data_IF_629841190948
#
_entry.id   IF_629841190948
#
_cell.length_a   1.000
_cell.length_b   1.000
_cell.length_c   1.000
_cell.angle_alpha   90.00
_cell.angle_beta   90.00
_cell.angle_gamma   90.00
#
_symmetry.space_group_name_H-M   'P 1'
#
loop_
_entity.id
_entity.type
_entity.pdbx_description
1 polymer ?
#
# COMPACT_ATOMS: atom_id res chain seq x y z
N UNK A 1 -22.91 -13.68 18.79
CA UNK A 1 -22.34 -14.29 17.96
C UNK A 1 -21.25 -13.31 17.56
N UNK A 2 -20.09 -13.83 16.95
CA UNK A 2 -18.66 -13.05 16.47
C UNK A 2 -18.87 -12.76 15.19
N UNK A 3 -18.18 -11.59 14.84
CA UNK A 3 -18.39 -10.36 14.10
C UNK A 3 -18.27 -11.05 12.90
N UNK A 4 -18.74 -12.13 12.22
CA UNK A 4 -18.09 -12.80 10.74
C UNK A 4 -18.17 -11.70 10.34
N UNK A 5 -18.44 -11.02 9.61
CA UNK A 5 -18.68 -9.81 8.94
C UNK A 5 -17.25 -8.69 8.77
N UNK A 6 -16.40 -8.67 9.53
CA UNK A 6 -15.28 -8.03 9.68
C UNK A 6 -14.28 -8.56 9.20
N UNK A 7 -14.05 -9.87 8.46
CA UNK A 7 -13.19 -11.08 8.05
C UNK A 7 -13.58 -11.21 6.44
N UNK A 8 -15.17 -10.31 5.77
CA UNK A 8 -15.31 -10.75 4.36
C UNK A 8 -15.26 -8.84 3.70
N UNK A 9 -14.65 -9.27 2.47
CA UNK A 9 -14.95 -7.92 1.56
C UNK A 9 -15.17 -8.17 0.42
N UNK A 10 -16.12 -7.48 -0.15
CA UNK A 10 -16.22 -7.83 -1.75
C UNK A 10 -15.66 -7.93 -2.64
N UNK A 11 -15.24 -8.90 -3.63
CA UNK A 11 -13.81 -9.27 -4.63
C UNK A 11 -13.35 -10.16 -4.02
N UNK A 12 -13.36 -10.41 -2.65
CA UNK A 12 -12.31 -11.27 -2.15
C UNK A 12 -12.26 -12.24 -2.80
N UNK A 13 -11.23 -13.02 -3.42
CA UNK A 13 -10.89 -14.33 -3.73
C UNK A 13 -11.34 -15.33 -2.40
N UNK A 14 -11.69 -16.92 -2.66
CA UNK A 14 -12.05 -17.79 -1.97
C UNK A 14 -11.97 -18.88 -2.63
N UNK A 15 -11.86 -19.97 -1.55
CA UNK A 15 -10.89 -20.90 -2.23
C UNK A 15 -12.21 -22.13 -1.81
N UNK A 16 -12.85 -22.70 -2.54
CA UNK A 16 -14.15 -23.22 -1.84
C UNK A 16 -13.83 -24.77 -2.35
N UNK A 17 -13.70 -25.84 -1.26
CA UNK A 17 -13.85 -27.04 -0.81
C UNK A 17 -15.28 -27.80 -0.93
N UNK A 18 -16.16 -28.43 -2.17
CA UNK A 18 -17.58 -28.49 -1.91
C UNK A 18 -17.30 -29.81 -1.21
N UNK A 19 -16.61 -30.88 -0.93
CA UNK A 19 -16.27 -32.09 0.23
C UNK A 19 -15.97 -31.97 1.42
N UNK A 20 -16.53 -31.46 2.36
CA UNK A 20 -16.55 -31.19 3.77
C UNK A 20 -15.29 -32.35 4.48
N UNK A 21 -15.00 -33.07 4.06
CA UNK A 21 -13.92 -34.18 3.96
C UNK A 21 -12.50 -33.69 4.72
N UNK A 22 -11.73 -33.69 5.55
CA UNK A 22 -10.15 -33.57 5.56
C UNK A 22 -9.42 -33.99 4.63
N UNK A 23 -10.10 -34.79 3.56
CA UNK A 23 -8.84 -35.07 2.00
C UNK A 23 -9.49 -34.62 0.84
N UNK A 24 -10.09 -33.58 0.82
CA UNK A 24 -10.69 -32.95 -0.34
C UNK A 24 -9.77 -32.28 -0.84
N UNK A 25 -9.11 -32.53 -1.73
CA UNK A 25 -7.78 -31.97 -2.27
C UNK A 25 -7.87 -30.74 -3.02
N UNK A 26 -9.41 -30.89 -3.82
CA UNK A 26 -10.10 -30.30 -4.34
C UNK A 26 -10.06 -28.80 -4.27
N UNK A 27 -9.71 -28.04 -4.78
CA UNK A 27 -10.29 -26.46 -4.43
C UNK A 27 -10.80 -25.56 -5.77
N UNK A 28 -11.69 -25.00 -6.14
CA UNK A 28 -12.32 -23.99 -6.69
C UNK A 28 -11.70 -22.67 -6.19
N UNK A 29 -11.71 -21.71 -7.71
CA UNK A 29 -11.19 -20.50 -6.80
C UNK A 29 -12.61 -19.84 -7.34
N UNK A 30 -13.34 -19.34 -6.32
CA UNK A 30 -14.26 -18.59 -6.44
C UNK A 30 -14.20 -17.08 -5.88
N UNK A 31 -15.10 -15.60 -6.17
CA UNK A 31 -14.77 -14.70 -5.88
C UNK A 31 -16.39 -13.83 -4.92
N UNK A 32 -16.14 -13.39 -3.80
CA UNK A 32 -17.20 -12.80 -2.91
C UNK A 32 -18.06 -11.64 -3.28
N UNK A 33 -18.82 -12.10 -3.99
CA UNK A 33 -19.73 -10.40 -4.08
C UNK A 33 -20.53 -9.82 -3.86
N UNK A 34 -21.13 -10.56 -2.67
CA UNK A 34 -21.79 -10.12 -1.34
C UNK A 34 -22.61 -10.88 -0.72
N UNK A 35 -23.44 -10.19 0.68
CA UNK A 35 -23.53 -11.30 1.73
C UNK A 35 -25.33 -10.10 2.28
N UNK A 36 -25.44 -11.10 3.03
CA UNK A 36 -26.67 -10.68 3.98
C UNK A 36 -26.37 -11.09 5.23
N UNK A 37 -26.08 -10.62 6.44
CA UNK A 37 -25.64 -10.94 7.29
C UNK A 37 -26.39 -11.73 8.14
N UNK A 38 -26.42 -13.32 8.70
CA UNK A 38 -27.36 -14.26 9.59
C UNK A 38 -27.77 -15.32 8.17
N UNK A 39 -27.56 -14.90 6.60
CA UNK A 39 -28.71 -15.27 5.81
C UNK A 39 -27.70 -15.98 4.90
N UNK A 40 -27.14 -15.26 3.90
CA UNK A 40 -26.31 -15.67 2.73
C UNK A 40 -25.04 -15.17 2.26
N UNK A 41 -24.14 -15.73 1.80
CA UNK A 41 -23.26 -15.36 0.83
C UNK A 41 -23.30 -15.38 -0.33
N UNK A 42 -23.05 -14.80 -1.46
CA UNK A 42 -22.96 -14.98 -2.92
C UNK A 42 -21.43 -14.87 -3.59
N UNK A 43 -21.11 -16.19 -3.80
CA UNK A 43 -19.96 -16.60 -4.37
C UNK A 43 -20.20 -16.32 -6.02
N UNK A 44 -19.19 -15.36 -6.84
CA UNK A 44 -18.94 -16.01 -8.52
C UNK A 44 -17.89 -17.03 -8.78
N UNK A 45 -18.52 -17.87 -9.94
CA UNK A 45 -17.31 -18.50 -10.13
C UNK A 45 -16.78 -17.66 -11.20
N UNK A 46 -15.47 -17.73 -11.80
CA UNK A 46 -14.63 -17.02 -12.61
C UNK A 46 -14.75 -18.18 -13.56
N UNK A 47 -15.01 -16.95 -14.80
CA UNK A 47 -15.29 -17.71 -16.37
C UNK A 47 -14.04 -18.77 -16.81
N UNK A 48 -12.60 -18.44 -16.00
CA UNK A 48 -11.49 -19.43 -16.31
C UNK A 48 -11.29 -20.34 -15.30
N UNK A 49 -12.46 -20.94 -14.29
CA UNK A 49 -12.45 -21.60 -13.19
C UNK A 49 -13.21 -22.96 -14.02
N UNK A 50 -12.31 -24.18 -13.76
CA UNK A 50 -12.75 -25.45 -14.22
C UNK A 50 -13.78 -25.75 -13.81
N UNK A 51 -14.66 -26.55 -14.57
CA UNK A 51 -16.13 -26.59 -14.50
C UNK A 51 -16.60 -27.22 -12.98
N UNK A 52 -17.20 -26.40 -12.00
CA UNK A 52 -17.85 -26.72 -10.68
C UNK A 52 -18.20 -28.21 -11.25
N UNK A 53 -18.19 -29.05 -10.19
CA UNK A 53 -18.85 -30.52 -10.16
C UNK A 53 -19.99 -30.02 -10.04
N UNK A 54 -21.09 -30.85 -10.28
CA UNK A 54 -22.68 -30.92 -9.78
C UNK A 54 -22.90 -30.47 -8.28
N UNK A 55 -23.30 -29.25 -7.59
CA UNK A 55 -23.18 -28.95 -6.34
C UNK A 55 -24.92 -28.72 -6.30
N UNK A 56 -24.67 -29.87 -5.28
CA UNK A 56 -26.11 -30.47 -5.10
C UNK A 56 -26.42 -29.00 -3.34
N UNK A 57 -27.54 -28.62 -3.56
CA UNK A 57 -28.27 -27.87 -3.07
C UNK A 57 -27.87 -28.71 -1.19
N UNK A 58 -28.17 -27.60 -0.41
CA UNK A 58 -27.60 -28.34 1.32
C UNK A 58 -26.74 -29.10 1.30
N UNK A 59 -25.62 -29.47 0.46
CA UNK A 59 -24.42 -30.00 0.85
C UNK A 59 -23.06 -29.05 1.63
N UNK A 60 -22.74 -29.41 2.54
CA UNK A 60 -21.78 -28.78 2.82
C UNK A 60 -20.34 -28.54 2.61
N UNK A 61 -20.34 -27.24 2.75
CA UNK A 61 -18.65 -26.70 1.75
C UNK A 61 -18.07 -26.10 2.80
N UNK A 62 -16.42 -26.21 2.58
CA UNK A 62 -15.34 -25.55 3.08
C UNK A 62 -15.01 -24.08 2.52
N UNK A 63 -15.18 -23.10 2.97
CA UNK A 63 -14.72 -21.67 2.04
C UNK A 63 -13.20 -21.38 2.93
N UNK A 64 -12.19 -21.27 2.50
CA UNK A 64 -10.75 -20.53 2.62
C UNK A 64 -10.72 -19.46 2.10
N UNK A 65 -9.84 -18.41 2.60
CA UNK A 65 -9.73 -16.69 2.42
C UNK A 65 -8.66 -16.19 2.81
N UNK A 66 -7.72 -15.38 2.91
CA UNK A 66 -7.05 -14.41 3.23
C UNK A 66 -7.61 -13.21 3.39
N UNK A 67 -7.29 -12.72 5.34
CA UNK A 67 -7.85 -11.69 5.59
C UNK A 67 -6.70 -11.26 6.62
N UNK A 68 -6.06 -9.91 6.01
CA UNK A 68 -4.82 -9.26 7.21
C UNK A 68 -3.41 -10.22 7.82
N UNK A 69 -3.41 -11.25 6.52
CA UNK A 69 -2.26 -12.15 6.87
C UNK A 69 -2.21 -13.38 7.59
N UNK A 70 -3.98 -13.41 7.64
CA UNK A 70 -4.41 -14.71 8.35
C UNK A 70 -5.41 -15.46 7.17
N UNK A 71 -5.34 -16.85 7.26
CA UNK A 71 -5.85 -17.62 6.90
C UNK A 71 -7.18 -17.85 7.41
N UNK A 72 -8.29 -17.58 6.88
CA UNK A 72 -9.63 -17.93 7.52
C UNK A 72 -10.11 -18.86 7.22
N UNK A 73 -11.14 -19.77 7.54
CA UNK A 73 -11.94 -21.13 7.21
C UNK A 73 -13.13 -20.92 7.56
N UNK A 74 -13.94 -20.90 7.12
CA UNK A 74 -15.57 -21.36 7.66
C UNK A 74 -16.41 -22.49 6.88
N UNK A 75 -17.36 -23.55 7.45
CA UNK A 75 -17.96 -24.65 7.09
C UNK A 75 -19.47 -23.74 6.60
N UNK A 76 -19.95 -23.63 5.34
CA UNK A 76 -20.91 -23.17 5.01
C UNK A 76 -21.83 -24.44 4.19
N UNK A 77 -23.50 -24.22 3.85
CA UNK A 77 -24.03 -25.01 3.24
C UNK A 77 -23.89 -24.33 1.99
N UNK A 78 -24.59 -25.23 0.50
CA UNK A 78 -24.79 -24.58 -0.57
C UNK A 78 -26.36 -24.51 -0.64
N UNK A 79 -26.68 -23.44 -0.40
CA UNK A 79 -28.60 -22.87 -0.44
C UNK A 79 -28.67 -23.06 -1.91
N UNK A 80 -28.09 -22.35 -2.94
CA UNK A 80 -29.06 -22.31 -4.27
C UNK A 80 -27.17 -22.40 -5.20
N UNK A 81 -27.23 -23.15 -5.89
CA UNK A 81 -26.43 -23.14 -7.64
C UNK A 81 -27.16 -22.58 -8.53
N UNK A 82 -26.95 -21.24 -8.99
CA UNK A 82 -27.32 -20.52 -9.91
C UNK A 82 -26.91 -20.67 -11.00
N UNK A 83 -27.56 -21.59 -12.43
CA UNK A 83 -26.79 -21.54 -14.07
C UNK A 83 -26.04 -23.19 -13.81
N UNK A 84 -26.35 -24.55 -13.44
CA UNK A 84 -25.71 -25.27 -13.95
C UNK A 84 -25.24 -25.75 -15.35
N UNK A 85 -26.55 -25.38 -16.71
CA UNK A 85 -26.63 -25.52 -17.49
C UNK A 85 -25.86 -24.19 -18.72
N UNK A 86 -25.16 -22.97 -17.98
CA UNK A 86 -24.48 -22.49 -18.92
C UNK A 86 -25.02 -21.30 -19.69
N UNK A 87 -26.56 -20.89 -19.69
CA UNK A 87 -27.49 -20.16 -20.49
C UNK A 87 -27.09 -18.83 -20.10
N UNK A 88 -26.69 -18.66 -18.68
CA UNK A 88 -26.19 -17.05 -18.59
C UNK A 88 -24.91 -16.76 -17.93
N UNK A 89 -24.31 -15.76 -18.38
CA UNK A 89 -23.27 -14.86 -17.90
C UNK A 89 -22.58 -15.21 -16.44
N UNK A 90 -23.71 -15.14 -15.83
CA UNK A 90 -23.74 -15.38 -14.35
C UNK A 90 -23.88 -16.73 -13.76
N UNK A 91 -22.47 -17.17 -13.54
CA UNK A 91 -22.25 -18.71 -12.49
C UNK A 91 -22.22 -18.10 -11.39
N UNK A 92 -22.65 -18.34 -10.46
CA UNK A 92 -22.50 -18.61 -9.21
C UNK A 92 -23.22 -19.26 -8.20
N UNK A 93 -23.09 -19.34 -6.93
CA UNK A 93 -23.80 -19.91 -5.98
C UNK A 93 -24.27 -19.04 -4.70
N UNK A 94 -25.31 -19.28 -3.95
CA UNK A 94 -25.56 -18.79 -2.39
C UNK A 94 -25.17 -19.92 -1.51
N UNK A 95 -24.56 -19.50 -0.65
CA UNK A 95 -23.89 -20.33 0.70
C UNK A 95 -24.46 -19.62 1.83
N UNK A 96 -24.93 -20.45 2.56
CA UNK A 96 -25.30 -20.49 4.13
C UNK A 96 -24.14 -18.91 4.84
N UNK A 97 -24.69 -18.08 5.65
CA UNK A 97 -24.32 -17.60 6.33
C UNK A 97 -23.27 -18.50 7.76
N UNK A 98 -21.58 -18.13 7.55
CA UNK A 98 -21.00 -19.25 8.31
C UNK A 98 -21.53 -18.50 10.19
N UNK A 99 -21.83 -19.61 10.79
CA UNK A 99 -22.02 -19.23 12.22
C UNK A 99 -20.05 -18.96 12.64
N UNK A 100 -18.91 -19.58 12.71
CA UNK A 100 -17.62 -18.82 13.14
C UNK A 100 -16.57 -18.83 11.73
N UNK A 101 -15.92 -17.84 12.04
CA UNK A 101 -15.38 -18.33 11.45
C UNK A 101 -13.84 -18.14 11.94
N UNK A 102 -13.38 -19.65 11.81
CA UNK A 102 -11.45 -19.88 12.57
C UNK A 102 -10.41 -19.18 11.73
N UNK A 103 -9.57 -18.59 11.94
CA UNK A 103 -8.52 -17.93 11.89
C UNK A 103 -7.01 -18.55 12.08
N UNK A 104 -6.12 -18.68 11.35
CA UNK A 104 -4.83 -19.46 11.77
C UNK A 104 -4.04 -18.41 11.11
N UNK A 105 -2.86 -17.70 11.91
CA UNK A 105 -1.61 -17.18 11.66
C UNK A 105 -0.98 -18.04 10.61
N UNK A 106 -1.02 -17.75 9.24
CA UNK A 106 -0.15 -18.51 8.14
C UNK A 106 1.35 -17.90 8.33
N UNK A 107 1.76 -16.94 8.87
CA UNK A 107 3.01 -16.21 8.64
C UNK A 107 3.44 -16.01 9.98
N UNK A 108 4.92 -16.00 10.15
CA UNK A 108 5.29 -16.24 11.58
C UNK A 108 5.75 -14.48 11.96
N UNK A 109 5.77 -13.96 10.31
CA UNK A 109 6.40 -12.72 10.45
C UNK A 109 5.10 -11.78 10.04
N UNK A 110 5.09 -10.47 10.39
CA UNK A 110 4.30 -9.56 9.31
C UNK A 110 4.91 -9.39 7.86
N UNK A 111 4.18 -9.14 6.73
CA UNK A 111 4.63 -8.49 5.69
C UNK A 111 4.56 -7.03 5.45
N UNK A 112 5.37 -6.47 4.75
CA UNK A 112 4.92 -5.21 4.76
C UNK A 112 5.22 -4.79 3.07
N UNK A 113 3.97 -4.23 2.17
CA UNK A 113 3.84 -3.32 1.48
C UNK A 113 5.11 -2.97 1.14
N UNK A 114 6.09 -2.58 -0.25
CA UNK A 114 7.30 -1.81 -0.60
C UNK A 114 7.47 -1.97 -1.54
N UNK A 115 7.43 -0.94 -2.62
CA UNK A 115 8.24 -0.87 -4.26
C UNK A 115 9.15 -0.25 -3.84
N UNK A 116 10.02 -1.07 -4.25
CA UNK A 116 12.05 -0.47 -4.47
C UNK A 116 12.08 -0.88 -5.56
N UNK A 117 12.66 -0.94 -6.37
CA UNK A 117 13.72 -1.11 -7.20
C UNK A 117 14.35 -2.66 -6.88
N UNK A 118 14.95 -3.21 -7.60
CA UNK A 118 15.77 -4.51 -7.03
C UNK A 118 16.54 -5.27 -8.17
N UNK A 119 17.72 -5.72 -7.98
CA UNK A 119 18.94 -6.15 -8.74
C UNK A 119 18.15 -8.14 -8.76
N UNK A 120 18.42 -9.05 -9.45
CA UNK A 120 18.07 -10.11 -9.34
C UNK A 120 19.55 -10.97 -10.16
N UNK A 121 20.74 -11.39 -9.48
CA UNK A 121 21.58 -12.03 -10.25
C UNK A 121 21.43 -13.71 -10.37
N UNK A 122 20.77 -14.42 -11.67
CA UNK A 122 20.68 -15.56 -12.24
C UNK A 122 22.12 -16.20 -12.17
N UNK A 123 21.55 -17.62 -11.61
CA UNK A 123 22.81 -18.74 -11.37
C UNK A 123 23.76 -18.48 -12.92
N UNK A 124 23.87 -18.22 -13.95
CA UNK A 124 24.34 -17.68 -15.34
C UNK A 124 24.94 -16.43 -15.07
N UNK A 125 24.89 -16.01 -13.78
CA UNK A 125 25.94 -14.38 -13.85
C UNK A 125 25.04 -13.53 -13.96
N UNK A 126 23.77 -13.60 -14.97
CA UNK A 126 23.12 -12.53 -15.81
C UNK A 126 22.48 -11.60 -14.91
N UNK A 127 21.82 -10.27 -14.75
CA UNK A 127 21.85 -9.46 -14.31
C UNK A 127 20.24 -9.07 -14.90
N UNK A 128 19.14 -8.83 -14.15
CA UNK A 128 17.91 -8.82 -14.36
C UNK A 128 17.36 -7.75 -13.35
N UNK A 129 16.31 -6.60 -14.09
CA UNK A 129 16.11 -5.68 -13.39
C UNK A 129 14.68 -6.20 -12.68
N UNK A 130 14.33 -6.00 -11.39
CA UNK A 130 12.99 -6.13 -11.18
C UNK A 130 12.24 -5.14 -10.00
N UNK A 131 11.75 -5.64 -9.38
CA UNK A 131 10.49 -4.11 -8.47
C UNK A 131 10.33 -5.18 -7.09
N UNK A 132 10.66 -5.12 -6.11
CA UNK A 132 10.63 -5.12 -4.76
C UNK A 132 9.36 -4.76 -4.33
N UNK A 133 8.11 -6.13 -4.00
CA UNK A 133 6.25 -5.34 -3.93
C UNK A 133 6.30 -6.17 -2.83
N UNK A 134 6.88 -6.79 -1.87
CA UNK A 134 6.58 -7.01 -0.30
C UNK A 134 7.93 -7.56 0.00
N UNK A 135 8.23 -7.16 1.55
CA UNK A 135 9.15 -7.52 2.58
C UNK A 135 8.69 -8.18 4.01
N UNK A 136 9.06 -9.29 4.15
CA UNK A 136 9.30 -9.81 5.82
C UNK A 136 10.38 -10.48 6.02
N UNK A 137 10.45 -10.73 7.26
CA UNK A 137 11.71 -11.39 7.94
C UNK A 137 12.45 -12.27 7.04
N UNK A 138 11.64 -13.41 6.81
CA UNK A 138 12.05 -14.63 6.28
C UNK A 138 12.05 -14.52 4.15
N UNK A 139 11.49 -13.42 3.69
CA UNK A 139 11.57 -13.57 2.53
C UNK A 139 10.85 -12.47 1.82
N UNK A 140 10.44 -12.00 0.66
CA UNK A 140 10.13 -11.23 -0.26
C UNK A 140 9.18 -11.41 -1.50
N UNK A 141 8.35 -10.96 -2.02
CA UNK A 141 8.01 -10.91 -3.59
C UNK A 141 8.36 -9.77 -3.97
N UNK A 142 8.96 -9.57 -5.42
CA UNK A 142 9.73 -9.55 -6.29
C UNK A 142 8.65 -9.69 -7.96
N UNK A 143 8.26 -8.08 -8.43
CA UNK A 143 7.92 -8.36 -10.09
C UNK A 143 8.96 -8.36 -10.91
N UNK A 144 8.92 -9.48 -11.80
CA UNK A 144 9.76 -9.54 -12.80
C UNK A 144 9.34 -8.55 -13.74
N UNK A 145 10.13 -7.79 -14.56
CA UNK A 145 9.93 -6.79 -15.05
C UNK A 145 10.78 -6.82 -16.88
N UNK A 146 11.56 -7.77 -16.82
CA UNK A 146 12.01 -8.30 -18.01
C UNK A 146 11.15 -8.31 -19.13
N UNK A 147 11.61 -8.45 -20.26
CA UNK A 147 11.23 -9.09 -21.52
C UNK A 147 11.38 -10.60 -21.77
N UNK A 148 12.68 -11.13 -20.87
CA UNK A 148 13.02 -12.18 -20.92
C UNK A 148 11.84 -13.34 -19.31
N UNK A 149 11.80 -14.61 -20.32
CA UNK A 149 11.03 -15.56 -19.55
C UNK A 149 11.44 -15.62 -18.04
N UNK A 150 10.27 -15.17 -16.95
CA UNK A 150 11.32 -15.06 -15.54
C UNK A 150 11.85 -16.71 -14.87
N UNK A 151 12.71 -17.03 -14.29
CA UNK A 151 12.84 -18.03 -13.21
C UNK A 151 11.46 -18.67 -13.05
N UNK A 152 11.34 -19.87 -12.81
CA UNK A 152 10.26 -21.04 -12.29
C UNK A 152 10.72 -21.57 -10.90
N UNK A 153 11.43 -21.55 -10.67
CA UNK A 153 12.25 -22.46 -9.57
C UNK A 153 13.54 -21.87 -9.20
N UNK A 154 14.43 -22.32 -8.28
CA UNK A 154 15.66 -22.78 -8.13
C UNK A 154 15.86 -21.56 -7.01
N UNK A 155 17.36 -20.92 -7.05
CA UNK A 155 17.87 -20.49 -6.29
C UNK A 155 18.50 -18.63 -7.60
N UNK A 156 18.79 -17.83 -6.17
CA UNK A 156 18.88 -16.23 -7.34
C UNK A 156 19.75 -15.28 -6.14
N UNK A 157 20.26 -14.52 -6.40
CA UNK A 157 20.72 -13.03 -5.72
C UNK A 157 20.26 -12.59 -6.18
N UNK A 158 19.59 -11.72 -4.78
CA UNK A 158 18.80 -9.99 -4.55
C UNK A 158 19.54 -9.11 -3.65
N UNK A 159 19.40 -7.94 -5.08
CA UNK A 159 20.15 -6.66 -4.32
C UNK A 159 19.38 -5.56 -4.48
N UNK A 160 18.58 -5.17 -3.30
CA UNK A 160 17.88 -3.77 -3.28
C UNK A 160 18.22 -2.91 -2.00
N UNK A 161 17.65 -2.07 -1.89
CA UNK A 161 17.74 -1.14 -0.97
C UNK A 161 16.61 -0.73 -0.12
N UNK A 162 16.66 -1.20 1.34
CA UNK A 162 15.73 -0.59 2.09
C UNK A 162 15.19 0.69 2.31
N UNK A 163 14.07 1.27 3.15
CA UNK A 163 14.14 2.78 4.18
C UNK A 163 14.50 2.93 4.53
N UNK A 164 15.21 4.10 4.23
CA UNK A 164 16.84 4.60 4.98
C UNK A 164 17.72 4.45 4.24
N UNK A 165 17.74 4.37 2.77
CA UNK A 165 19.40 4.05 1.98
C UNK A 165 19.98 2.62 2.76
N UNK A 166 19.79 1.98 3.29
CA UNK A 166 20.44 0.77 3.85
C UNK A 166 20.53 -0.11 2.38
N UNK A 167 21.63 -0.43 1.79
CA UNK A 167 21.81 -1.54 0.66
C UNK A 167 21.67 -3.01 1.57
N UNK A 168 21.02 -3.84 0.83
CA UNK A 168 20.87 -5.22 0.83
C UNK A 168 21.61 -5.89 -0.48
N UNK A 169 22.76 -6.37 0.05
CA UNK A 169 23.41 -6.65 -1.53
C UNK A 169 23.60 -8.36 -1.78
N UNK A 170 23.25 -8.94 -2.58
CA UNK A 170 23.55 -10.18 -3.08
C UNK A 170 23.13 -11.48 -1.77
N UNK A 171 21.75 -11.30 -0.97
CA UNK A 171 21.00 -12.05 -0.37
C UNK A 171 20.81 -13.08 -1.12
N UNK A 172 21.08 -14.66 -1.01
CA UNK A 172 21.00 -15.44 -1.61
C UNK A 172 19.42 -15.92 -1.51
N UNK A 173 17.85 -16.14 -2.39
CA UNK A 173 16.97 -16.65 -2.04
C UNK A 173 16.41 -17.81 -2.71
N UNK A 174 15.12 -18.78 -2.35
CA UNK A 174 15.14 -19.46 -3.33
C UNK A 174 13.67 -19.13 -3.29
N UNK A 175 13.23 -19.10 -4.81
CA UNK A 175 11.96 -19.02 -5.02
C UNK A 175 10.62 -20.14 -4.94
N UNK A 176 9.56 -19.69 -4.19
CA UNK A 176 8.76 -20.84 -3.42
C UNK A 176 7.24 -20.45 -4.27
N UNK A 177 6.86 -19.56 -4.89
CA UNK A 177 6.26 -19.72 -5.64
C UNK A 177 6.22 -18.45 -6.64
N UNK A 178 5.57 -18.76 -7.98
CA UNK A 178 5.36 -18.14 -9.52
C UNK A 178 3.95 -17.84 -9.37
N UNK A 179 3.61 -16.62 -10.25
CA UNK A 179 2.40 -16.13 -10.31
C UNK A 179 2.41 -14.90 -11.29
N UNK A 180 1.11 -14.72 -11.78
CA UNK A 180 0.72 -13.71 -13.03
C UNK A 180 -0.25 -13.04 -12.38
N UNK A 181 0.22 -11.61 -12.15
CA UNK A 181 -1.16 -10.66 -12.16
C UNK A 181 -0.79 -9.15 -12.95
N UNK A 182 -2.08 -9.19 -13.68
CA UNK A 182 -2.20 -7.74 -14.28
C UNK A 182 -1.10 -8.14 -15.50
N UNK A 183 -0.90 -9.55 -16.25
CA UNK A 183 0.39 -9.66 -16.98
C UNK A 183 2.09 -9.27 -16.35
N UNK A 184 1.81 -9.29 -15.53
CA UNK A 184 3.23 -9.36 -14.27
C UNK A 184 3.56 -10.59 -14.19
N UNK A 185 4.65 -10.83 -13.80
CA UNK A 185 5.49 -11.92 -13.29
C UNK A 185 5.35 -11.81 -11.97
N UNK A 186 5.00 -12.25 -10.68
CA UNK A 186 5.33 -12.26 -9.60
C UNK A 186 6.18 -13.11 -9.18
N UNK A 187 7.28 -13.11 -8.67
CA UNK A 187 8.09 -14.54 -8.12
C UNK A 187 7.94 -14.09 -6.70
N UNK A 188 7.71 -15.18 -5.28
CA UNK A 188 7.68 -15.09 -3.89
C UNK A 188 9.36 -15.96 -3.94
N UNK A 189 9.84 -14.88 -2.98
CA UNK A 189 11.26 -15.92 -2.74
C UNK A 189 11.40 -15.56 -1.19
N UNK A 190 12.07 -16.91 -0.59
CA UNK A 190 12.63 -17.20 0.73
C UNK A 190 13.92 -16.48 0.40
N UNK A 191 14.57 -15.93 1.93
CA UNK A 191 15.89 -15.67 2.31
C UNK A 191 16.46 -17.11 2.72
N UNK A 192 17.76 -17.41 2.10
CA UNK A 192 18.23 -18.74 2.69
C UNK A 192 19.73 -17.70 2.98
N UNK A 193 19.85 -18.10 4.15
CA UNK A 193 21.39 -17.57 5.46
C UNK A 193 21.79 -16.42 5.05
N UNK A 194 20.57 -15.63 5.77
CA UNK A 194 21.36 -14.25 5.72
C UNK A 194 22.24 -13.93 6.77
N UNK A 195 23.07 -12.84 6.96
CA UNK A 195 23.75 -12.49 7.74
C UNK A 195 22.75 -11.90 8.67
N UNK A 196 23.35 -11.75 10.25
CA UNK A 196 22.49 -11.51 11.08
C UNK A 196 22.31 -9.82 11.14
N UNK A 197 23.19 -8.86 10.53
CA UNK A 197 23.00 -7.73 10.62
C UNK A 197 22.32 -6.90 9.25
N UNK A 198 22.37 -8.19 8.44
CA UNK A 198 21.33 -8.05 7.57
C UNK A 198 19.81 -8.20 7.87
N UNK A 199 19.63 -8.56 8.42
CA UNK A 199 18.54 -9.89 8.92
C UNK A 199 17.86 -8.67 10.25
N UNK A 200 18.76 -7.86 10.84
CA UNK A 200 18.33 -7.06 11.62
C UNK A 200 17.52 -5.50 10.92
N UNK A 201 18.59 -5.25 10.05
CA UNK A 201 18.14 -4.44 9.53
C UNK A 201 16.30 -4.19 8.33
N UNK A 202 16.64 -5.39 7.94
CA UNK A 202 15.39 -6.04 7.33
C UNK A 202 13.99 -5.87 8.82
N UNK A 203 14.18 -6.81 9.77
CA UNK A 203 13.39 -6.86 10.61
C UNK A 203 12.98 -5.07 11.47
N UNK A 204 14.09 -4.19 11.38
CA UNK A 204 13.86 -2.46 12.32
C UNK A 204 13.13 -1.90 10.60
N UNK A 205 13.04 -2.40 9.09
CA UNK A 205 12.86 -1.66 8.16
C UNK A 205 10.98 -1.61 8.35
N UNK A 206 10.92 -3.07 8.73
CA UNK A 206 9.34 -3.82 8.63
C UNK A 206 8.59 -3.04 9.56
N UNK A 207 9.02 -3.06 10.83
CA UNK A 207 8.92 -2.35 12.43
C UNK A 207 8.52 -0.99 12.23
N UNK A 208 9.25 -0.16 11.17
CA UNK A 208 8.94 0.83 10.88
C UNK A 208 8.11 1.01 9.85
N UNK A 209 7.71 0.11 8.91
CA UNK A 209 6.88 0.43 7.86
C UNK A 209 5.49 0.43 8.84
N UNK A 210 5.53 -1.02 9.49
CA UNK A 210 4.46 -1.18 10.05
C UNK A 210 3.61 -0.49 11.09
N UNK A 211 4.81 0.39 11.71
CA UNK A 211 4.34 1.39 12.93
C UNK A 211 4.11 2.80 11.90
N UNK A 212 4.37 3.09 10.88
CA UNK A 212 3.93 3.75 9.78
C UNK A 212 2.75 3.94 9.48
N UNK A 213 2.05 2.53 9.37
CA UNK A 213 0.83 1.97 8.27
C UNK A 213 -0.45 1.97 9.85
N UNK A 214 0.08 1.61 10.81
CA UNK A 214 -0.61 1.49 11.76
C UNK A 214 -1.31 2.95 12.39
N UNK A 215 -0.08 3.60 12.66
CA UNK A 215 -0.20 5.42 13.00
C UNK A 215 -1.34 5.78 11.69
N UNK A 216 -2.44 5.38 11.29
CA UNK A 216 -3.12 6.08 10.66
C UNK A 216 -2.49 6.96 9.92
N UNK A 217 -2.04 7.26 8.63
CA UNK A 217 -0.57 8.29 8.10
C UNK A 217 -1.34 9.54 8.28
N UNK A 218 -0.43 9.83 9.10
CA UNK A 218 -0.39 11.15 10.13
C UNK A 218 -0.64 12.05 9.38
N UNK A 219 -1.08 12.93 8.56
CA UNK A 219 -0.83 13.45 7.53
C UNK A 219 0.16 14.65 7.65
N UNK A 220 1.86 14.75 7.63
CA UNK A 220 2.83 15.55 7.99
C UNK A 220 2.79 16.96 7.47
N UNK A 221 2.47 17.89 7.80
CA UNK A 221 2.83 19.59 7.05
C UNK A 221 3.85 19.77 7.96
N UNK A 222 5.21 20.18 7.61
CA UNK A 222 6.60 21.08 8.05
C UNK A 222 5.89 22.67 7.47
N UNK A 223 6.03 23.24 8.38
CA UNK A 223 5.99 25.11 8.71
C UNK A 223 7.35 25.43 8.80
N UNK A 224 8.34 26.51 7.81
CA UNK A 224 9.26 26.87 7.66
C UNK A 224 8.59 28.16 8.03
N UNK A 225 9.17 28.93 9.22
CA UNK A 225 8.93 30.66 9.97
C UNK A 225 9.43 30.58 11.35
N UNK A 226 10.37 31.73 11.08
CA UNK A 226 10.80 32.09 12.90
C UNK A 226 10.05 32.95 13.44
N UNK A 227 8.42 32.98 12.86
CA UNK A 227 7.94 34.15 13.59
C UNK A 227 6.73 32.83 14.16
N UNK A 228 6.87 32.28 15.36
CA UNK A 228 6.14 31.36 15.99
C UNK A 228 4.76 31.78 16.16
N UNK A 229 4.51 33.11 16.50
CA UNK A 229 3.08 33.77 16.92
C UNK A 229 2.30 34.03 15.80
N UNK A 230 3.14 34.32 14.63
CA UNK A 230 1.83 34.21 13.33
C UNK A 230 1.70 33.10 12.97
N UNK A 231 2.44 31.83 13.03
CA UNK A 231 1.93 31.01 12.72
C UNK A 231 1.11 30.00 13.63
N UNK A 232 0.57 30.16 14.57
CA UNK A 232 -0.17 29.85 15.67
C UNK A 232 -1.89 29.79 14.71
N UNK A 233 -2.14 30.09 13.83
CA UNK A 233 -3.75 29.69 12.96
C UNK A 233 -3.39 28.94 12.22
N UNK A 234 -2.77 28.69 11.61
CA UNK A 234 -1.83 27.67 10.45
C UNK A 234 -2.05 26.33 11.21
N UNK A 235 -1.16 26.43 12.46
CA UNK A 235 -0.73 24.86 13.35
C UNK A 235 -2.24 24.73 13.79
N UNK A 236 -3.09 25.52 14.65
CA UNK A 236 -4.49 25.19 14.79
C UNK A 236 -5.35 24.57 13.72
N UNK A 237 -5.06 25.41 12.60
CA UNK A 237 -6.19 24.67 11.73
C UNK A 237 -5.65 23.30 10.33
N UNK A 238 -4.46 23.21 10.68
CA UNK A 238 -3.51 21.90 10.69
C UNK A 238 -3.97 20.86 11.13
N UNK A 239 -4.07 20.85 12.47
CA UNK A 239 -3.93 20.10 13.56
C UNK A 239 -5.59 19.24 14.16
N UNK A 240 -6.73 20.38 13.35
CA UNK A 240 -7.93 20.23 13.42
C UNK A 240 -8.59 19.20 12.46
N UNK A 241 -7.67 19.07 10.95
CA UNK A 241 -7.52 18.21 9.93
C UNK A 241 -6.46 17.39 10.11
N UNK A 242 -6.37 16.88 11.84
CA UNK A 242 -5.39 15.75 11.88
C UNK A 242 -4.12 15.61 11.34
N UNK A 243 -3.40 16.89 11.07
CA UNK A 243 -1.92 16.78 10.86
C UNK A 243 -1.38 17.02 11.95
N UNK A 244 -0.21 16.10 11.42
CA UNK A 244 1.02 16.48 12.15
C UNK A 244 1.87 17.63 11.97
N UNK A 245 2.07 18.64 12.89
CA UNK A 245 2.33 19.69 12.36
C UNK A 245 4.08 19.66 13.52
N UNK A 246 5.32 19.82 12.30
CA UNK A 246 6.32 20.62 12.52
C UNK A 246 6.87 21.45 12.36
N UNK A 247 6.94 22.63 13.17
CA UNK A 247 7.61 24.13 12.98
C UNK A 247 8.68 24.07 13.39
N UNK A 248 9.71 24.58 12.19
CA UNK A 248 10.88 24.77 11.97
C UNK A 248 11.60 26.25 11.54
N UNK A 249 12.10 26.70 12.12
CA UNK A 249 12.86 28.44 11.67
C UNK A 249 14.09 28.43 11.17
N UNK A 250 14.43 27.13 10.66
CA UNK A 250 15.70 26.72 9.95
C UNK A 250 15.71 26.13 8.63
N UNK A 251 16.04 26.52 7.65
CA UNK A 251 15.97 25.52 6.04
C UNK A 251 16.81 24.31 6.17
N UNK A 252 17.82 24.29 7.17
CA UNK A 252 18.42 22.99 7.07
C UNK A 252 17.58 21.67 8.54
N UNK A 253 16.94 22.33 9.38
CA UNK A 253 16.06 21.55 9.98
C UNK A 253 14.44 21.02 9.15
N UNK A 254 14.04 22.33 8.27
CA UNK A 254 13.09 21.81 7.24
C UNK A 254 13.65 20.78 6.61
N UNK A 255 14.48 20.91 5.91
CA UNK A 255 15.39 19.65 4.78
C UNK A 255 15.51 17.98 5.95
N UNK A 256 16.26 18.17 7.22
CA UNK A 256 16.01 16.93 8.00
C UNK A 256 15.01 16.23 7.90
N UNK A 257 13.86 16.96 8.21
CA UNK A 257 12.42 16.82 8.85
C UNK A 257 11.87 16.30 7.22
N UNK A 258 12.11 16.93 6.23
CA UNK A 258 12.05 16.21 4.70
C UNK A 258 12.23 15.19 4.46
N UNK A 259 13.28 14.59 4.66
CA UNK A 259 14.16 13.64 4.32
C UNK A 259 13.71 12.59 5.62
N UNK A 260 14.02 12.60 6.54
CA UNK A 260 13.54 12.09 7.79
C UNK A 260 12.11 11.45 8.05
N UNK A 261 10.97 11.98 7.41
CA UNK A 261 9.34 11.99 7.03
C UNK A 261 9.04 12.34 5.88
N UNK A 262 8.66 11.78 4.67
CA UNK A 262 8.21 13.01 3.92
C UNK A 262 6.71 13.19 4.25
N UNK A 263 6.98 14.85 4.07
CA UNK A 263 5.66 15.24 4.79
C UNK A 263 4.53 15.45 3.30
N UNK A 264 3.09 15.62 3.37
CA UNK A 264 1.96 15.90 2.51
C UNK A 264 2.55 17.50 2.35
N UNK A 265 3.19 18.62 3.13
CA UNK A 265 2.90 19.66 2.62
C UNK A 265 3.74 20.68 3.19
N UNK A 266 4.69 21.60 2.69
CA UNK A 266 5.35 22.68 3.34
C UNK A 266 5.04 23.48 2.88
N UNK A 267 5.17 24.81 4.36
CA UNK A 267 4.20 25.96 4.37
C UNK A 267 5.58 26.50 4.56
N UNK A 268 5.55 27.69 3.83
CA UNK A 268 7.17 29.08 4.38
C UNK A 268 6.19 30.04 4.28
N UNK A 269 6.79 30.46 5.38
CA UNK A 269 7.44 32.06 5.80
C UNK A 269 7.44 32.97 4.38
N UNK A 270 6.94 34.07 4.30
CA UNK A 270 7.79 34.75 2.99
C UNK A 270 9.39 35.75 3.27
N UNK A 271 9.24 36.31 4.72
CA UNK A 271 10.54 36.32 5.41
C UNK A 271 11.22 34.86 5.64
N UNK A 272 12.04 34.76 4.60
CA UNK A 272 13.29 33.88 5.39
C UNK A 272 14.29 34.66 5.78
N UNK A 273 15.36 34.45 6.46
CA UNK A 273 16.24 35.15 6.55
C UNK A 273 17.60 34.68 6.10
N UNK A 274 17.70 33.03 5.54
CA UNK A 274 18.57 32.16 5.17
C UNK A 274 18.73 32.23 3.40
N UNK A 275 17.87 32.30 2.91
CA UNK A 275 17.48 32.49 1.72
C UNK A 275 16.00 32.55 1.01
N UNK A 276 16.08 33.32 0.03
CA UNK A 276 14.52 33.85 -0.86
C UNK A 276 13.64 32.74 -0.91
N UNK A 277 12.39 33.30 -0.59
CA UNK A 277 10.99 31.74 -0.79
C UNK A 277 11.55 31.45 -2.34
N UNK A 278 11.05 32.02 -3.10
CA UNK A 278 11.35 31.21 -4.87
C UNK A 278 12.76 30.61 -5.13
N UNK A 279 13.86 30.70 -3.78
CA UNK A 279 15.10 30.20 -4.23
C UNK A 279 14.31 28.36 -3.60
N UNK A 280 13.84 28.91 -1.96
CA UNK A 280 13.70 27.49 -1.48
C UNK A 280 12.71 26.43 -2.39
N UNK A 281 11.53 27.22 -2.84
CA UNK A 281 10.72 26.46 -3.96
C UNK A 281 11.43 25.88 -5.00
N UNK A 282 11.89 26.41 -5.65
CA UNK A 282 12.73 25.70 -6.84
C UNK A 282 13.81 24.59 -6.12
N UNK A 283 14.36 24.86 -5.29
CA UNK A 283 15.33 23.58 -4.34
C UNK A 283 14.56 22.58 -3.93
N UNK A 284 13.30 22.38 -3.68
CA UNK A 284 12.16 21.41 -3.06
C UNK A 284 11.99 20.85 -4.63
N UNK A 285 11.79 21.72 -5.37
CA UNK A 285 11.08 20.90 -6.92
C UNK A 285 12.18 20.64 -7.57
N UNK A 286 13.52 20.58 -7.63
CA UNK A 286 14.47 20.48 -8.26
C UNK A 286 14.95 19.03 -7.14
N UNK A 287 14.69 18.46 -5.94
CA UNK A 287 14.85 17.76 -5.45
C UNK A 287 14.46 16.34 -5.24
N UNK A 288 14.87 15.39 -5.73
CA UNK A 288 14.57 14.13 -5.82
C UNK A 288 13.88 13.57 -4.48
N UNK A 289 12.56 13.04 -5.05
CA UNK A 289 11.49 12.69 -4.10
C UNK A 289 10.63 13.55 -3.34
N UNK A 290 11.04 15.22 -3.84
CA UNK A 290 9.96 15.86 -3.51
C UNK A 290 9.72 17.07 -3.88
N UNK A 291 9.61 16.48 -5.76
CA UNK A 291 9.58 16.60 -6.69
C UNK A 291 7.61 16.68 -7.20
N UNK A 292 6.76 16.54 -5.98
CA UNK A 292 5.38 16.88 -6.12
C UNK A 292 4.71 16.86 -4.74
N UNK A 293 5.94 17.40 -3.98
CA UNK A 293 5.46 18.12 -2.42
C UNK A 293 4.83 19.40 -2.67
N UNK A 294 3.48 19.50 -2.37
CA UNK A 294 2.67 20.72 -2.14
C UNK A 294 3.56 21.77 -1.24
N UNK A 295 3.66 22.91 -2.00
CA UNK A 295 4.70 24.02 -1.24
C UNK A 295 3.54 24.96 -1.43
N UNK A 296 3.39 25.96 -0.02
CA UNK A 296 2.27 26.97 0.30
C UNK A 296 3.48 28.28 0.65
N UNK A 297 3.53 28.90 0.28
CA UNK A 297 4.05 30.01 0.77
C UNK A 297 2.93 31.33 1.40
N UNK A 298 3.23 32.32 2.26
CA UNK A 298 2.14 33.03 3.06
C UNK A 298 2.93 34.32 3.98
N UNK A 299 2.43 34.82 3.81
CA UNK A 299 2.75 35.93 4.64
C UNK A 299 2.44 37.44 4.15
N UNK A 300 2.62 37.87 2.58
CA UNK A 300 2.56 39.54 2.13
C UNK A 300 1.04 39.90 1.52
N UNK A 301 1.26 40.82 0.89
CA UNK A 301 0.36 41.28 -0.08
C UNK A 301 1.09 41.51 -1.17
N UNK A 302 1.88 40.80 -1.73
CA UNK A 302 2.71 41.60 -2.97
C UNK A 302 2.10 40.55 -3.65
N UNK A 303 1.28 40.82 -4.74
CA UNK A 303 1.15 40.14 -6.31
C UNK A 303 2.17 39.68 -6.87
N UNK A 304 3.40 40.52 -7.35
CA UNK A 304 4.65 40.01 -7.50
C UNK A 304 5.23 38.94 -7.04
N UNK A 305 5.40 39.33 -5.93
CA UNK A 305 6.48 37.61 -5.13
C UNK A 305 5.28 36.59 -5.29
N UNK A 306 3.90 36.68 -4.69
CA UNK A 306 3.19 35.39 -5.68
C UNK A 306 2.93 35.01 -7.01
N UNK A 307 3.61 35.88 -8.01
CA UNK A 307 3.52 35.38 -9.54
C UNK A 307 4.87 34.52 -9.59
N UNK A 308 6.05 34.98 -8.82
CA UNK A 308 7.44 34.91 -8.98
C UNK A 308 7.38 33.21 -8.20
N UNK A 309 7.25 33.36 -7.33
CA UNK A 309 6.91 31.64 -6.60
C UNK A 309 6.25 30.76 -6.92
N UNK A 310 4.94 31.32 -7.84
CA UNK A 310 4.61 30.30 -8.47
C UNK A 310 5.53 29.54 -9.86
N UNK A 311 5.71 30.57 -10.16
CA UNK A 311 6.70 29.71 -11.28
C UNK A 311 7.68 29.49 -10.87
N UNK A 312 8.00 29.62 -9.59
CA UNK A 312 9.55 28.87 -9.17
C UNK A 312 8.69 27.22 -8.72
N UNK A 313 8.02 27.09 -8.66
CA UNK A 313 6.80 25.83 -8.14
C UNK A 313 6.28 25.48 -6.79
N UNK A 314 5.94 26.98 -6.49
CA UNK A 314 5.00 26.90 -5.29
C UNK A 314 3.93 26.39 -5.73
N UNK A 315 3.14 25.44 -4.98
CA UNK A 315 1.41 25.13 -5.25
C UNK A 315 0.47 26.35 -5.32
N UNK A 316 0.57 26.94 -4.18
CA UNK A 316 0.21 28.36 -4.18
C UNK A 316 0.64 29.42 -3.51
N UNK A 317 0.04 30.90 -3.41
CA UNK A 317 0.26 31.96 -2.41
C UNK A 317 -0.85 32.09 -1.33
N UNK A 318 -0.18 32.83 -0.06
CA UNK A 318 -1.72 33.63 0.94
C UNK A 318 -1.38 34.71 1.48
N UNK A 319 -2.08 35.56 1.24
CA UNK A 319 -1.55 36.87 2.33
C UNK A 319 -0.95 36.46 3.21
N UNK A 320 -1.65 35.95 4.25
CA UNK A 320 -1.69 35.61 5.71
C UNK A 320 -1.65 34.16 6.23
N UNK A 321 -1.00 34.05 7.41
CA UNK A 321 -1.23 32.35 8.20
C UNK A 321 -2.86 31.72 8.06
N UNK A 322 -3.73 33.14 8.43
CA UNK A 322 -4.83 32.92 8.78
C UNK A 322 -5.60 32.82 7.01
N UNK A 323 -5.42 33.54 6.11
CA UNK A 323 -5.63 32.88 4.80
C UNK A 323 -5.12 31.71 4.05
N UNK A 324 -3.81 31.53 4.35
CA UNK A 324 -3.27 29.72 4.13
C UNK A 324 -4.33 28.87 4.48
N UNK A 325 -5.39 29.46 6.06
CA UNK A 325 -6.15 27.76 6.09
C UNK A 325 -6.86 27.77 5.36
N UNK A 326 -6.92 28.14 4.37
CA UNK A 326 -7.55 27.58 3.02
C UNK A 326 -6.85 26.56 2.02
N UNK A 327 -5.66 26.49 2.50
CA UNK A 327 -4.89 25.88 1.58
C UNK A 327 -5.07 24.51 2.37
N UNK A 328 -5.39 24.03 3.46
CA UNK A 328 -5.75 23.06 4.69
C UNK A 328 -6.70 22.25 3.88
N UNK A 329 -7.89 23.27 3.54
CA UNK A 329 -9.24 22.66 2.95
C UNK A 329 -8.91 21.78 1.28
N UNK A 330 -7.62 22.87 0.79
CA UNK A 330 -7.20 21.94 -0.78
C UNK A 330 -6.69 20.71 -0.54
N UNK A 331 -6.04 20.66 1.06
CA UNK A 331 -4.99 19.64 0.91
C UNK A 331 -5.98 18.31 1.16
N UNK A 332 -6.88 18.22 1.88
CA UNK A 332 -7.79 17.38 2.03
C UNK A 332 -8.57 17.08 1.07
N UNK A 333 -9.35 18.04 0.08
CA UNK A 333 -10.05 17.71 -0.97
C UNK A 333 -9.38 17.47 -2.14
N UNK A 334 -7.98 17.83 -2.17
CA UNK A 334 -7.62 17.03 -3.33
C UNK A 334 -7.04 15.54 -3.27
N UNK A 335 -7.30 14.64 -2.25
CA UNK A 335 -7.00 13.54 -1.75
C UNK A 335 -8.06 12.67 -2.50
N UNK A 336 -9.00 13.37 -2.64
CA UNK A 336 -9.92 12.29 -3.44
C UNK A 336 -10.48 12.71 -4.92
N UNK A 337 -9.46 12.84 -5.30
CA UNK A 337 -9.97 13.28 -7.06
C UNK A 337 -8.75 12.66 -8.28
N UNK A 338 -7.80 12.18 -7.41
CA UNK A 338 -6.67 10.81 -7.91
C UNK A 338 -7.34 10.13 -8.96
N UNK A 339 -8.57 9.50 -8.86
CA UNK A 339 -9.42 7.99 -9.31
C UNK A 339 -10.25 8.54 -10.48
N UNK A 340 -10.98 9.13 -11.17
CA UNK A 340 -11.77 9.89 -11.62
C UNK A 340 -11.36 10.57 -13.37
N UNK A 341 -10.06 10.45 -13.78
CA UNK A 341 -9.48 11.44 -14.78
C UNK A 341 -8.24 10.09 -15.75
N UNK A 342 -9.15 8.90 -15.98
CA UNK A 342 -8.96 8.26 -17.42
C UNK A 342 -10.22 7.81 -18.04
N UNK A 343 -10.81 8.89 -18.43
CA UNK A 343 -12.04 8.04 -19.15
C UNK A 343 -11.68 9.60 -20.36
#
# INVERSE_FOLDING_TARGET
>A
MGNCESYLAVGQNVLLSPYGGKESTVHYRVVLRGWQVGSWMWLEVPEDCEKLPLLLEDHTCVLRFMKDGQACACTARILQAMNPDGATRFSGMRVSWPEHIKTVEVRKSPRVSMVSPCQVTLPSGHLASCELRDLSEGGCSIAWMESRRAPTEGQLKLSFTLPGGIAVDKVLVTIRSVREVASVRMLGCQFEQIDEIVQNNIRLAIVSSVESMRTKQIERAVILDSNHDAVRPLVAALREEQFEVVVVSHLLEAAFWMESARPHALFIGHKQSELAVDQICRIVRETPNLEDLSVFVYGGEDTDLGRKVKRAGATDYFSSATTARGAVTLLTRGVTHSDAAAG
#
